data_IF_237171659665
#
_entry.id   IF_237171659665
#
_cell.length_a   1.000
_cell.length_b   1.000
_cell.length_c   1.000
_cell.angle_alpha   90.00
_cell.angle_beta   90.00
_cell.angle_gamma   90.00
#
_symmetry.space_group_name_H-M   'P 1'
#
loop_
_entity.id
_entity.type
_entity.pdbx_description
1 polymer ?
#
# COMPACT_ATOMS: atom_id res chain seq x y z
N UNK A 1 -13.92 -5.38 -5.49
CA UNK A 1 -15.30 -6.06 -6.85
C UNK A 1 -14.47 -6.97 -7.60
N UNK A 2 -15.18 -8.10 -7.86
CA UNK A 2 -14.32 -9.64 -8.75
C UNK A 2 -15.55 -10.09 -9.53
N UNK A 3 -14.46 -9.52 -10.90
CA UNK A 3 -15.23 -9.87 -12.38
C UNK A 3 -14.69 -10.86 -12.55
N UNK A 4 -15.66 -11.98 -12.91
CA UNK A 4 -15.42 -13.36 -13.66
C UNK A 4 -15.56 -13.81 -15.08
N UNK A 5 -13.88 -14.33 -15.55
CA UNK A 5 -14.45 -14.83 -16.77
C UNK A 5 -14.41 -16.06 -17.60
N UNK A 6 -14.45 -16.56 -18.46
CA UNK A 6 -14.13 -18.01 -19.52
C UNK A 6 -13.03 -18.62 -18.79
N UNK A 7 -11.99 -17.66 -19.42
CA UNK A 7 -10.86 -17.97 -19.66
C UNK A 7 -10.24 -16.87 -18.69
N UNK A 8 -8.25 -16.86 -18.72
CA UNK A 8 -7.45 -15.82 -18.54
C UNK A 8 -7.13 -15.21 -19.68
N UNK A 9 -7.87 -14.30 -20.25
CA UNK A 9 -7.29 -14.01 -21.87
C UNK A 9 -5.99 -12.48 -21.61
N UNK A 10 -5.93 -12.03 -20.21
CA UNK A 10 -4.62 -11.34 -19.77
C UNK A 10 -3.74 -11.86 -19.76
N UNK A 11 -3.68 -13.70 -19.38
CA UNK A 11 -2.32 -14.09 -19.28
C UNK A 11 -1.43 -14.56 -21.01
N UNK A 12 -2.48 -14.55 -21.51
CA UNK A 12 -2.08 -14.52 -22.83
C UNK A 12 -1.76 -13.14 -24.03
N UNK A 13 -1.90 -12.42 -23.36
CA UNK A 13 -1.11 -10.91 -24.07
C UNK A 13 -0.20 -10.95 -22.85
N UNK A 14 0.30 -11.47 -22.04
CA UNK A 14 1.92 -11.70 -21.20
C UNK A 14 1.46 -10.66 -19.77
N UNK A 15 -0.16 -10.27 -19.50
CA UNK A 15 -0.07 -10.00 -18.34
C UNK A 15 -0.91 -10.45 -17.16
N UNK A 16 0.46 -10.91 -15.91
CA UNK A 16 -0.38 -11.25 -14.96
C UNK A 16 -1.36 -10.55 -13.97
N UNK A 17 -2.88 -9.87 -14.63
CA UNK A 17 -4.09 -9.34 -14.02
C UNK A 17 -3.15 -8.51 -13.11
N UNK A 18 -2.02 -7.91 -12.57
CA UNK A 18 -2.06 -7.12 -11.85
C UNK A 18 -2.38 -5.45 -12.70
N UNK A 19 -2.94 -4.42 -11.78
CA UNK A 19 -3.06 -2.99 -12.93
C UNK A 19 -3.04 -2.23 -11.98
N UNK A 20 -1.84 -1.08 -12.03
CA UNK A 20 -2.15 0.06 -11.37
C UNK A 20 -2.88 0.94 -12.09
N UNK A 21 -4.01 1.76 -11.88
CA UNK A 21 -4.55 2.21 -12.60
C UNK A 21 -4.55 4.16 -11.98
N UNK A 22 -3.54 4.99 -12.73
CA UNK A 22 -3.49 6.05 -12.19
C UNK A 22 -4.28 7.14 -12.76
N UNK A 23 -5.42 6.91 -12.99
CA UNK A 23 -6.96 7.40 -13.57
C UNK A 23 -7.94 8.18 -12.78
N UNK A 24 -7.77 9.13 -12.45
CA UNK A 24 -9.08 10.03 -11.54
C UNK A 24 -10.80 9.37 -11.96
N UNK A 25 -11.05 9.21 -13.60
CA UNK A 25 -12.23 8.75 -14.04
C UNK A 25 -12.74 7.21 -13.76
N UNK A 26 -11.49 6.41 -13.57
CA UNK A 26 -11.48 5.04 -13.41
C UNK A 26 -12.24 4.64 -12.21
N UNK A 27 -13.29 3.66 -12.41
CA UNK A 27 -13.20 3.22 -11.42
C UNK A 27 -12.89 2.47 -10.12
N UNK A 28 -11.53 1.44 -10.93
CA UNK A 28 -10.72 0.74 -10.24
C UNK A 28 -9.45 1.36 -10.41
N UNK A 29 -8.53 1.69 -8.81
CA UNK A 29 -7.33 2.38 -8.76
C UNK A 29 -6.22 0.94 -8.62
N UNK A 30 -6.53 -0.38 -8.12
CA UNK A 30 -5.83 -1.47 -8.06
C UNK A 30 -6.72 -2.76 -8.37
N UNK A 31 -6.11 -3.48 -9.02
CA UNK A 31 -6.20 -4.81 -9.50
C UNK A 31 -5.75 -5.81 -9.30
N UNK A 32 -5.69 -6.71 -9.00
CA UNK A 32 -5.16 -8.35 -8.86
C UNK A 32 -5.68 -9.65 -9.67
N UNK A 33 -5.08 -10.53 -10.21
CA UNK A 33 -5.31 -11.91 -10.44
C UNK A 33 -6.33 -12.25 -9.42
N UNK A 34 -7.11 -13.26 -9.38
CA UNK A 34 -8.27 -13.30 -8.28
C UNK A 34 -8.88 -15.05 -8.94
N UNK A 35 -7.75 -15.96 -9.93
CA UNK A 35 -7.79 -17.16 -10.24
C UNK A 35 -7.64 -18.15 -9.21
N UNK A 36 -8.37 -19.15 -9.14
CA UNK A 36 -8.12 -20.18 -8.65
C UNK A 36 -6.81 -20.78 -8.55
N UNK A 37 -5.84 -21.46 -7.49
CA UNK A 37 -4.70 -21.52 -7.95
C UNK A 37 -4.65 -22.92 -9.05
N UNK A 38 -5.34 -24.10 -8.98
CA UNK A 38 -5.46 -24.52 -9.95
C UNK A 38 -6.01 -24.31 -11.84
N UNK A 39 -6.15 -22.66 -11.91
CA UNK A 39 -6.30 -22.07 -13.01
C UNK A 39 -7.68 -22.16 -13.35
N UNK A 40 -8.64 -22.66 -12.23
CA UNK A 40 -10.09 -22.66 -12.41
C UNK A 40 -10.71 -21.00 -12.33
N UNK A 41 -12.01 -20.85 -12.44
CA UNK A 41 -12.68 -20.11 -12.20
C UNK A 41 -11.50 -18.38 -12.31
N UNK A 42 -11.76 -18.10 -13.48
CA UNK A 42 -10.80 -16.81 -13.80
C UNK A 42 -11.34 -15.29 -13.11
N UNK A 43 -10.72 -14.81 -12.73
CA UNK A 43 -10.73 -13.40 -12.24
C UNK A 43 -10.11 -12.42 -12.05
N UNK A 44 -11.08 -11.14 -12.37
CA UNK A 44 -9.47 -10.24 -11.94
C UNK A 44 -10.92 -9.55 -10.71
N UNK A 45 -9.92 -9.46 -9.33
CA UNK A 45 -10.09 -8.31 -8.10
C UNK A 45 -9.74 -7.00 -8.22
N UNK A 46 -10.62 -6.24 -8.25
CA UNK A 46 -10.18 -4.39 -8.41
C UNK A 46 -10.99 -3.92 -7.31
N UNK A 47 -10.48 -3.09 -6.62
CA UNK A 47 -10.67 -1.91 -5.79
C UNK A 47 -10.87 -0.33 -6.16
N UNK A 48 -12.34 -0.65 -5.81
CA UNK A 48 -12.39 0.98 -5.56
C UNK A 48 -12.31 1.47 -4.43
N UNK A 49 -11.38 2.91 -4.61
CA UNK A 49 -10.87 3.27 -3.38
C UNK A 49 -10.97 4.86 -2.65
N UNK A 50 -11.17 4.98 -1.61
CA UNK A 50 -11.30 6.39 -0.71
C UNK A 50 -12.52 6.95 -1.71
N UNK A 51 -12.24 8.29 -2.08
CA UNK A 51 -13.46 8.96 -2.60
C UNK A 51 -13.97 8.41 -3.68
N UNK A 52 -13.38 7.52 -4.91
CA UNK A 52 -13.97 6.29 -5.75
C UNK A 52 -15.03 5.79 -5.43
N UNK A 53 -15.11 4.92 -4.38
CA UNK A 53 -16.16 4.56 -3.37
C UNK A 53 -17.46 5.49 -3.53
N UNK A 54 -17.22 6.53 -2.74
CA UNK A 54 -18.07 7.93 -2.57
C UNK A 54 -19.08 8.29 -3.42
N UNK A 55 -18.38 8.24 -4.52
CA UNK A 55 -18.80 8.56 -5.90
C UNK A 55 -19.78 7.65 -6.71
N UNK A 56 -19.18 6.11 -6.68
CA UNK A 56 -19.96 5.38 -7.24
C UNK A 56 -20.91 4.50 -6.59
N UNK A 57 -21.28 4.94 -5.23
CA UNK A 57 -22.24 4.23 -4.43
C UNK A 57 -23.75 4.23 -4.93
N UNK A 58 -24.03 5.60 -5.09
CA UNK A 58 -25.52 5.74 -6.01
C UNK A 58 -25.82 5.04 -7.38
N UNK A 59 -24.24 4.40 -7.76
CA UNK A 59 -24.54 3.45 -9.14
C UNK A 59 -25.83 2.49 -8.80
N UNK A 60 -26.07 1.11 -9.63
CA UNK A 60 -25.97 0.30 -9.59
C UNK A 60 -24.76 -0.73 -9.37
N UNK A 61 -25.45 -2.10 -8.89
CA UNK A 61 -24.04 -3.27 -9.45
C UNK A 61 -23.95 -3.34 -10.84
N UNK A 62 -25.29 -3.44 -11.90
CA UNK A 62 -24.93 -3.13 -13.38
C UNK A 62 -24.22 -2.19 -13.83
N UNK A 63 -24.44 -1.18 -13.35
CA UNK A 63 -23.71 0.05 -13.75
C UNK A 63 -21.91 0.44 -13.34
N UNK A 64 -22.05 -0.30 -11.92
CA UNK A 64 -20.58 -0.37 -11.30
C UNK A 64 -19.86 -1.38 -12.51
N UNK A 65 -20.38 -2.68 -12.45
CA UNK A 65 -19.14 -3.77 -13.34
C UNK A 65 -19.76 -2.96 -15.23
N UNK A 66 -20.13 -2.69 -15.68
CA UNK A 66 -20.16 -2.29 -16.96
C UNK A 66 -19.19 -1.06 -17.27
N UNK A 67 -19.09 0.36 -15.88
CA UNK A 67 -18.17 0.80 -16.19
C UNK A 67 -16.63 -0.32 -15.88
N UNK A 68 -16.25 -0.86 -14.80
CA UNK A 68 -15.57 -1.85 -15.01
C UNK A 68 -14.87 -2.85 -16.04
N UNK A 69 -15.96 -3.37 -16.18
CA UNK A 69 -15.69 -4.36 -17.64
C UNK A 69 -15.06 -3.47 -18.79
N UNK A 70 -15.67 -2.25 -19.43
CA UNK A 70 -15.09 -0.87 -19.69
C UNK A 70 -13.41 -0.90 -19.79
N UNK A 71 -13.46 -0.28 -18.32
CA UNK A 71 -11.74 0.00 -17.67
C UNK A 71 -11.50 -0.84 -18.05
N UNK A 72 -11.68 -2.28 -17.86
CA UNK A 72 -10.73 -3.32 -18.06
C UNK A 72 -10.51 -3.84 -19.68
N UNK A 73 -11.23 -3.60 -20.55
CA UNK A 73 -11.08 -3.64 -21.60
C UNK A 73 -10.28 -2.57 -22.53
N UNK A 74 -10.48 -1.69 -21.94
CA UNK A 74 -9.39 -0.41 -22.29
C UNK A 74 -7.68 -0.64 -21.32
N UNK A 75 -7.64 -0.92 -20.12
CA UNK A 75 -6.41 -1.04 -19.85
C UNK A 75 -5.52 -2.97 -20.24
N UNK A 76 -6.63 -3.56 -20.64
CA UNK A 76 -5.87 -4.62 -21.42
C UNK A 76 -6.12 -4.56 -22.96
N UNK A 77 -6.34 -3.62 -23.56
CA UNK A 77 -6.74 -3.89 -24.67
C UNK A 77 -7.30 -5.04 -25.44
N UNK A 78 -8.41 -5.05 -25.22
CA UNK A 78 -9.13 -6.29 -25.19
C UNK A 78 -10.48 -6.35 -25.07
N UNK A 79 -11.39 -6.62 -26.22
CA UNK A 79 -13.25 -6.76 -26.03
C UNK A 79 -13.24 -7.79 -24.99
N UNK A 80 -12.78 -9.21 -25.19
CA UNK A 80 -12.41 -10.23 -24.17
C UNK A 80 -12.94 -9.81 -22.11
N UNK A 81 -12.47 -8.72 -21.84
CA UNK A 81 -12.83 -7.93 -20.91
C UNK A 81 -14.67 -7.55 -20.86
N UNK A 82 -15.16 -7.61 -21.87
CA UNK A 82 -16.41 -6.86 -21.98
C UNK A 82 -17.89 -8.13 -22.07
N UNK A 83 -16.64 -9.50 -21.91
CA UNK A 83 -17.90 -10.48 -21.47
C UNK A 83 -17.84 -11.04 -20.22
N UNK A 84 -17.72 -10.78 -19.22
CA UNK A 84 -17.71 -11.31 -17.65
C UNK A 84 -18.86 -12.49 -17.57
N UNK A 85 -18.68 -13.61 -17.44
CA UNK A 85 -19.66 -14.63 -16.99
C UNK A 85 -19.89 -14.61 -15.49
N UNK A 86 -19.42 -13.58 -14.76
CA UNK A 86 -20.06 -13.61 -13.44
C UNK A 86 -19.49 -11.91 -12.87
N UNK A 87 -20.29 -11.35 -11.31
CA UNK A 87 -20.02 -10.25 -11.17
C UNK A 87 -20.38 -10.55 -9.61
N UNK A 88 -19.00 -10.06 -8.80
CA UNK A 88 -19.40 -10.02 -7.44
C UNK A 88 -18.82 -8.51 -6.49
N UNK A 89 -19.39 -8.09 -6.28
CA UNK A 89 -18.98 -6.84 -4.97
C UNK A 89 -19.45 -6.65 -3.71
N UNK A 90 -18.86 -6.30 -2.86
CA UNK A 90 -19.37 -5.80 -1.28
C UNK A 90 -18.52 -3.97 -1.00
N UNK A 91 -19.41 -4.03 -0.50
CA UNK A 91 -19.14 -2.19 -0.40
C UNK A 91 -19.55 -2.21 1.23
N UNK A 92 -17.92 -2.06 2.10
CA UNK A 92 -17.76 -2.05 3.41
C UNK A 92 -17.89 -1.07 3.84
N UNK A 93 -18.15 0.15 3.13
CA UNK A 93 -18.74 1.24 3.66
C UNK A 93 -20.35 1.31 4.26
N UNK A 94 -21.03 0.50 3.96
CA UNK A 94 -22.44 -0.27 4.39
C UNK A 94 -22.56 -0.81 5.48
N UNK A 95 -21.37 -1.75 5.57
CA UNK A 95 -21.15 -2.58 6.93
C UNK A 95 -21.64 -2.09 8.22
N UNK A 96 -22.41 -1.63 8.70
CA UNK A 96 -22.76 -1.11 10.43
C UNK A 96 -21.61 -1.46 11.31
N UNK A 97 -21.48 -2.77 11.29
CA UNK A 97 -20.68 -4.26 12.55
C UNK A 97 -18.69 -3.49 12.30
N UNK A 98 -18.67 -2.85 11.13
CA UNK A 98 -17.54 -2.39 10.55
C UNK A 98 -16.89 -1.15 10.33
N UNK A 99 -18.00 -0.59 9.84
CA UNK A 99 -17.78 1.18 9.47
C UNK A 99 -16.65 1.59 8.32
N UNK A 100 -16.12 0.52 7.46
CA UNK A 100 -15.75 0.42 6.46
C UNK A 100 -14.09 -0.49 6.48
N UNK A 101 -13.45 -0.27 5.44
CA UNK A 101 -12.45 -1.53 5.24
C UNK A 101 -11.15 -0.46 4.86
N UNK A 102 -9.64 -0.72 4.71
CA UNK A 102 -9.47 -1.81 5.45
C UNK A 102 -9.48 -1.59 7.08
N UNK A 103 -9.18 -0.79 7.83
CA UNK A 103 -8.90 -0.28 9.17
C UNK A 103 -9.30 1.71 9.13
N UNK A 104 -9.14 1.40 10.12
CA UNK A 104 -9.11 2.76 10.91
C UNK A 104 -8.08 4.06 10.48
N UNK A 105 -7.99 5.33 10.28
CA UNK A 105 -7.39 6.06 9.34
C UNK A 105 -6.90 7.26 10.91
N UNK A 106 -5.55 8.00 10.77
CA UNK A 106 -5.62 9.05 11.83
C UNK A 106 -5.73 9.89 11.37
N UNK A 107 -6.30 11.15 11.30
CA UNK A 107 -6.31 12.49 10.91
C UNK A 107 -5.21 13.27 11.48
N UNK A 108 -4.64 14.12 10.82
CA UNK A 108 -3.61 14.86 11.42
C UNK A 108 -3.88 15.62 12.85
N UNK A 109 -2.95 15.66 13.95
CA UNK A 109 -3.20 15.30 14.83
C UNK A 109 -3.50 14.89 16.00
N UNK A 110 -4.27 13.35 15.77
CA UNK A 110 -4.51 12.33 16.64
C UNK A 110 -3.98 11.44 16.97
N UNK A 111 -2.33 11.17 15.98
CA UNK A 111 -1.78 10.44 16.86
C UNK A 111 -1.09 10.87 18.04
N UNK A 112 -0.55 11.82 17.69
CA UNK A 112 0.17 12.48 18.89
C UNK A 112 -0.54 13.08 19.84
N UNK A 113 -1.88 13.27 19.94
CA UNK A 113 -2.62 13.67 21.37
C UNK A 113 -3.45 12.49 21.90
N UNK A 114 -3.67 11.37 21.16
CA UNK A 114 -4.64 10.28 21.89
C UNK A 114 -4.30 8.99 21.32
N UNK A 115 -3.03 8.84 20.52
CA UNK A 115 -2.20 7.52 20.48
C UNK A 115 -1.82 6.58 21.22
N UNK A 116 -1.04 7.15 22.37
CA UNK A 116 -0.85 6.54 23.46
C UNK A 116 -1.78 5.52 24.18
N UNK A 117 -3.16 6.18 24.52
CA UNK A 117 -4.27 5.13 25.21
C UNK A 117 -4.66 3.89 24.10
N UNK A 118 -4.57 4.26 22.79
CA UNK A 118 -5.36 3.33 22.15
C UNK A 118 -5.53 1.81 22.69
N UNK A 119 -5.05 1.55 23.52
CA UNK A 119 -4.68 -0.32 23.58
C UNK A 119 -4.17 -0.25 25.29
N UNK A 120 -4.63 1.48 26.25
CA UNK A 120 -4.72 1.04 27.04
C UNK A 120 -5.99 0.45 27.84
N UNK A 121 -6.05 -0.34 29.54
CA UNK A 121 -6.59 -1.09 29.67
C UNK A 121 -7.41 0.02 30.65
N UNK A 122 -8.74 0.05 30.36
CA UNK A 122 -9.94 0.39 31.53
C UNK A 122 -10.40 -0.33 32.39
N UNK A 123 -9.59 -0.46 33.35
CA UNK A 123 -10.66 -1.53 34.85
C UNK A 123 -10.22 -2.81 34.51
N UNK A 124 -11.08 -3.61 33.85
CA UNK A 124 -11.53 -4.64 33.27
C UNK A 124 -11.17 -5.11 32.27
N UNK A 125 -11.32 -3.90 31.10
CA UNK A 125 -11.71 -3.96 30.15
C UNK A 125 -10.49 -3.96 29.39
N UNK A 126 -9.98 -4.81 28.64
CA UNK A 126 -8.59 -5.03 27.51
C UNK A 126 -9.25 -4.68 26.74
N UNK A 127 -8.30 -3.61 25.63
CA UNK A 127 -8.30 -3.66 24.09
C UNK A 127 -7.29 -4.39 23.06
N UNK A 128 -7.74 -5.43 22.09
CA UNK A 128 -8.22 -6.22 21.04
C UNK A 128 -8.05 -5.77 19.75
N UNK A 129 -8.28 -6.35 18.88
CA UNK A 129 -8.64 -5.73 17.45
C UNK A 129 -7.20 -5.05 17.04
N UNK A 130 -7.19 -5.02 15.10
CA UNK A 130 -5.88 -5.20 14.81
C UNK A 130 -5.63 -3.65 14.50
N UNK A 131 -6.09 -2.70 14.81
CA UNK A 131 -5.74 -1.27 15.08
C UNK A 131 -4.55 -0.79 16.43
N UNK A 132 -4.91 -2.19 17.09
CA UNK A 132 -4.20 -2.14 18.26
C UNK A 132 -2.48 -2.70 18.51
N UNK A 133 -2.23 -3.41 17.51
CA UNK A 133 -1.15 -4.14 16.85
C UNK A 133 0.08 -3.13 16.83
N UNK A 134 1.10 -3.74 17.05
CA UNK A 134 2.33 -2.64 16.82
C UNK A 134 2.89 -3.65 15.80
N UNK A 135 2.65 -4.51 15.24
CA UNK A 135 2.86 -5.15 13.74
C UNK A 135 2.07 -5.34 12.95
N UNK A 136 2.25 -4.78 11.58
CA UNK A 136 0.80 -5.44 10.67
C UNK A 136 -0.48 -4.55 11.51
N UNK A 137 -0.55 -3.61 11.94
CA UNK A 137 -1.63 -3.15 11.94
C UNK A 137 -2.64 -2.69 11.32
N UNK A 138 -3.91 -3.35 10.91
CA UNK A 138 -4.97 -2.84 9.91
C UNK A 138 -4.79 -4.31 9.39
N UNK A 139 -4.20 -5.39 9.22
CA UNK A 139 -4.67 -6.57 8.57
C UNK A 139 -4.71 -7.97 9.71
N UNK A 140 -4.67 -8.72 8.84
CA UNK A 140 -5.23 -10.51 10.00
C UNK A 140 -4.01 -10.64 10.74
N UNK A 141 -2.91 -10.24 10.48
CA UNK A 141 -1.69 -10.42 11.54
C UNK A 141 -1.83 -9.37 12.31
N UNK A 142 -1.97 -8.30 12.52
CA UNK A 142 -2.29 -7.37 13.47
C UNK A 142 -3.49 -7.65 14.52
N UNK A 143 -3.93 -8.35 14.04
CA UNK A 143 -5.99 -9.12 14.65
C UNK A 143 -5.17 -10.01 15.31
N UNK A 144 -4.30 -10.93 14.94
CA UNK A 144 -3.94 -12.04 15.66
C UNK A 144 -2.89 -11.76 16.89
N UNK A 145 -2.27 -10.48 16.94
CA UNK A 145 -0.98 -10.43 17.64
C UNK A 145 -1.93 -9.40 18.18
N UNK A 146 -2.70 -8.81 18.56
CA UNK A 146 -4.00 -7.79 19.08
C UNK A 146 -4.58 -8.72 20.40
N UNK A 147 -5.19 -9.43 19.21
CA UNK A 147 -5.88 -10.38 20.35
C UNK A 147 -5.29 -11.12 21.28
N UNK A 148 -4.28 -11.75 21.08
CA UNK A 148 -3.45 -12.91 21.66
C UNK A 148 -2.66 -11.73 23.35
N UNK A 149 -2.50 -10.80 22.09
CA UNK A 149 -1.67 -9.86 23.53
C UNK A 149 -2.68 -9.38 24.52
N UNK A 150 -3.78 -8.88 24.10
CA UNK A 150 -5.34 -8.78 25.18
C UNK A 150 -5.51 -9.47 25.78
N UNK A 151 -5.48 -11.02 25.39
CA UNK A 151 -5.59 -11.96 26.42
C UNK A 151 -4.93 -12.54 27.69
N UNK A 152 -3.64 -12.03 27.12
CA UNK A 152 -2.60 -12.69 27.78
C UNK A 152 -2.45 -11.71 28.84
N UNK A 153 -2.85 -10.09 28.71
CA UNK A 153 -3.09 -9.43 29.20
C UNK A 153 -4.25 -9.44 30.64
N UNK A 154 -5.04 -9.91 30.17
CA UNK A 154 -6.20 -10.53 31.01
C UNK A 154 -5.56 -11.67 31.96
N UNK A 155 -5.29 -12.91 31.31
CA UNK A 155 -4.49 -13.54 32.09
C UNK A 155 -3.46 -13.61 32.87
N UNK A 156 -2.51 -12.32 32.79
CA UNK A 156 -1.38 -12.09 33.66
C UNK A 156 -2.71 -11.30 35.08
N UNK A 157 -3.62 -10.12 34.50
CA UNK A 157 -4.40 -9.80 35.45
C UNK A 157 -5.09 -10.52 36.89
N UNK A 158 -5.48 -11.75 35.84
CA UNK A 158 -6.04 -12.96 36.78
C UNK A 158 -4.76 -13.84 37.13
N UNK A 159 -3.49 -13.45 37.75
CA UNK A 159 -2.42 -14.17 38.33
C UNK A 159 -2.26 -15.80 37.23
N UNK A 160 -3.13 -16.14 35.99
CA UNK A 160 -2.41 -17.30 35.62
C UNK A 160 -1.72 -17.81 34.46
N UNK A 161 -1.00 -16.59 34.06
CA UNK A 161 -0.12 -16.15 33.76
C UNK A 161 0.99 -15.57 33.69
N UNK A 162 2.56 -16.09 34.27
CA UNK A 162 3.51 -15.10 34.61
C UNK A 162 4.88 -14.68 33.43
N UNK A 163 4.58 -15.29 32.45
CA UNK A 163 5.25 -14.75 31.40
C UNK A 163 5.00 -13.91 30.35
N UNK A 164 5.64 -13.15 29.66
CA UNK A 164 5.80 -12.02 28.74
C UNK A 164 4.26 -11.36 28.33
N UNK A 165 3.66 -10.56 28.33
CA UNK A 165 2.40 -10.20 27.83
C UNK A 165 2.92 -10.35 26.03
N UNK A 166 3.62 -9.44 25.95
CA UNK A 166 4.21 -9.39 24.35
C UNK A 166 5.13 -10.17 24.08
N UNK A 167 4.96 -10.96 23.14
CA UNK A 167 6.07 -12.38 22.60
C UNK A 167 6.22 -12.31 21.50
N UNK A 168 7.09 -12.42 20.51
CA UNK A 168 7.72 -12.32 19.16
C UNK A 168 7.15 -13.35 19.25
N UNK A 169 6.76 -13.56 17.51
CA UNK A 169 6.35 -14.97 16.67
C UNK A 169 7.29 -15.19 16.25
N UNK A 170 8.10 -16.75 15.89
CA UNK A 170 8.76 -17.45 15.48
C UNK A 170 8.93 -17.51 13.93
N UNK A 171 9.57 -17.19 12.65
CA UNK A 171 9.65 -16.74 11.75
C UNK A 171 8.77 -18.12 10.95
N UNK A 172 8.21 -18.19 10.42
CA UNK A 172 7.42 -18.95 9.15
C UNK A 172 8.36 -19.69 8.54
N UNK A 173 8.31 -21.06 8.33
CA UNK A 173 9.42 -21.90 7.43
C UNK A 173 9.16 -21.75 6.08
N UNK A 174 7.34 -21.87 6.07
CA UNK A 174 6.36 -21.81 4.76
C UNK A 174 6.62 -20.87 4.17
N UNK A 175 6.65 -19.69 4.57
CA UNK A 175 6.85 -18.27 3.76
C UNK A 175 7.90 -17.45 4.86
N UNK A 176 9.01 -17.75 4.15
CA UNK A 176 10.13 -17.35 5.25
C UNK A 176 10.23 -15.47 4.44
N UNK A 177 10.92 -14.67 4.99
CA UNK A 177 10.72 -13.35 5.09
C UNK A 177 12.20 -13.01 4.09
N UNK A 178 12.30 -12.92 3.03
CA UNK A 178 13.25 -12.12 2.05
C UNK A 178 13.84 -10.67 2.53
N UNK A 179 15.37 -10.29 2.72
CA UNK A 179 15.03 -9.12 3.20
C UNK A 179 15.30 -8.34 2.32
N UNK A 180 14.67 -7.07 2.58
CA UNK A 180 14.56 -5.77 1.35
C UNK A 180 15.81 -5.33 1.28
N UNK A 181 16.09 -5.62 -0.24
CA UNK A 181 17.69 -4.58 -0.59
C UNK A 181 17.43 -3.53 -1.21
N UNK A 182 18.41 -2.37 -1.13
CA UNK A 182 18.41 -1.36 -2.15
C UNK A 182 19.68 -1.29 -2.79
N UNK A 183 19.43 -0.76 -3.90
CA UNK A 183 20.94 -0.66 -4.61
C UNK A 183 21.38 0.26 -4.33
N UNK A 184 23.41 0.57 -4.65
CA UNK A 184 24.06 1.85 -4.47
C UNK A 184 23.07 2.94 -4.94
N UNK A 185 22.49 3.19 -6.16
CA UNK A 185 21.79 3.89 -6.90
C UNK A 185 20.39 4.73 -6.44
N UNK A 186 19.67 3.20 -5.93
CA UNK A 186 18.41 4.11 -5.57
C UNK A 186 19.13 4.42 -3.01
N UNK A 187 20.23 4.22 -2.90
CA UNK A 187 21.01 4.77 -1.86
C UNK A 187 21.52 6.23 -2.16
N UNK A 188 21.97 7.01 -3.20
CA UNK A 188 22.73 7.63 -3.56
C UNK A 188 22.15 8.55 -4.61
N UNK A 189 21.24 8.40 -5.02
CA UNK A 189 21.10 9.04 -6.37
C UNK A 189 20.20 10.74 -5.52
N UNK A 190 20.64 12.01 -5.87
CA UNK A 190 20.11 13.28 -5.21
C UNK A 190 18.44 13.04 -5.38
N UNK A 191 18.11 13.70 -4.71
CA UNK A 191 16.77 14.21 -4.76
C UNK A 191 16.74 15.31 -6.01
N UNK A 192 15.62 15.56 -6.64
CA UNK A 192 15.42 17.05 -7.40
C UNK A 192 16.11 17.91 -6.61
N UNK A 193 15.30 18.41 -5.30
CA UNK A 193 16.50 19.71 -5.11
C UNK A 193 17.84 19.26 -4.53
N UNK A 194 18.48 18.33 -4.39
CA UNK A 194 19.55 17.35 -4.19
C UNK A 194 20.41 17.93 -5.66
N UNK A 195 19.95 17.43 -6.91
CA UNK A 195 20.48 18.04 -8.36
C UNK A 195 20.50 19.06 -8.41
N UNK A 196 19.89 19.56 -8.18
CA UNK A 196 20.11 21.41 -8.45
C UNK A 196 21.37 22.53 -7.64
N UNK A 197 21.22 21.61 -6.24
CA UNK A 197 22.60 21.98 -5.36
C UNK A 197 23.85 21.60 -5.98
N UNK A 198 23.58 20.31 -6.47
CA UNK A 198 25.21 19.80 -7.33
C UNK A 198 25.29 19.99 -8.14
N UNK A 199 24.10 20.31 -9.20
CA UNK A 199 24.32 21.57 -10.37
C UNK A 199 25.09 22.92 -10.27
N UNK A 200 24.20 23.63 -9.14
CA UNK A 200 24.47 24.78 -8.64
C UNK A 200 26.14 25.09 -8.23
N UNK A 201 26.45 23.88 -7.26
CA UNK A 201 28.13 23.39 -6.87
C UNK A 201 28.64 23.18 -8.43
N UNK A 202 28.62 22.67 -9.46
CA UNK A 202 29.18 22.23 -10.86
C UNK A 202 29.68 23.70 -11.43
N UNK A 203 28.64 24.52 -11.35
CA UNK A 203 28.18 25.55 -12.56
C UNK A 203 29.30 26.99 -11.38
N UNK A 204 29.29 26.29 -10.23
CA UNK A 204 30.58 27.37 -9.33
C UNK A 204 31.51 27.23 -9.97
N UNK A 205 31.77 25.91 -9.52
CA UNK A 205 33.54 25.60 -9.78
C UNK A 205 34.37 25.67 -11.10
N UNK A 206 33.29 25.30 -12.05
CA UNK A 206 33.71 25.79 -13.55
C UNK A 206 33.94 27.14 -14.02
N UNK A 207 33.21 27.92 -13.34
CA UNK A 207 33.26 29.65 -13.21
C UNK A 207 34.90 29.93 -12.83
N UNK A 208 34.70 29.28 -11.74
CA UNK A 208 36.04 29.35 -10.71
C UNK A 208 37.08 29.09 -11.85
N UNK A 209 37.34 27.96 -12.36
CA UNK A 209 38.01 27.02 -12.88
C UNK A 209 38.64 28.31 -14.42
N UNK A 210 37.38 28.53 -15.28
CA UNK A 210 37.51 29.64 -16.00
C UNK A 210 37.98 31.01 -15.74
N UNK A 211 37.81 31.47 -14.73
CA UNK A 211 38.31 32.88 -14.28
C UNK A 211 40.01 32.27 -14.20
N UNK A 212 40.12 31.21 -13.25
CA UNK A 212 41.61 30.87 -13.09
C UNK A 212 42.50 30.43 -14.49
N UNK A 213 41.95 29.79 -15.54
CA UNK A 213 42.15 30.01 -16.57
C UNK A 213 42.49 30.98 -17.26
N UNK A 214 41.88 31.95 -17.26
CA UNK A 214 41.60 33.84 -17.67
C UNK A 214 42.49 34.07 -16.77
N UNK A 215 42.86 34.24 -15.67
CA UNK A 215 44.12 35.06 -14.65
C UNK A 215 45.61 34.80 -15.42
N UNK A 216 45.79 33.05 -15.85
CA UNK A 216 47.44 32.47 -15.55
C UNK A 216 47.23 32.84 -16.97
N UNK A 217 46.16 33.33 -18.01
CA UNK A 217 46.57 33.65 -19.44
C UNK A 217 47.12 34.82 -19.55
N UNK A 218 46.62 35.58 -18.34
CA UNK A 218 46.67 37.24 -18.34
C UNK A 218 48.29 37.60 -17.08
N UNK A 219 48.95 36.50 -17.01
CA UNK A 219 49.82 36.29 -16.09
C UNK A 219 49.49 37.37 -14.66
N UNK A 220 48.53 37.17 -14.11
CA UNK A 220 47.64 37.69 -13.04
C UNK A 220 47.85 37.36 -12.05
N UNK A 221 48.51 35.70 -11.98
CA UNK A 221 48.41 34.86 -10.97
C UNK A 221 50.43 34.71 -10.75
N UNK A 222 50.63 35.04 -9.72
CA UNK A 222 52.14 35.35 -9.03
C UNK A 222 52.89 34.51 -8.82
N UNK A 223 53.90 33.93 -9.79
CA UNK A 223 54.86 32.58 -9.90
C UNK A 223 55.75 32.66 -9.26
N UNK A 224 55.59 32.32 -7.97
CA UNK A 224 56.64 31.94 -6.73
C UNK A 224 57.80 30.86 -7.91
#
# INVERSE_FOLDING_TARGET
CIVYYKDTFWKKKDYCGSMIIEDEGAPIGLALDDTKPDGSVPAIIGFILARKCRRLINLTKEERKTQICELYAKVLGTQEALHPVHYEEKNWCEEQYSGGCYTAYFPPGIMTQYGRILREPVGRIFFAGTETASEWSGYMEGAVQAGERAAREVLHSMGRYSGEIWKSEPESPDVPALPITATFWERNLPSVPGLLKLMGFSIFFTSVAAAGLFAYKKDLLVRD
#
